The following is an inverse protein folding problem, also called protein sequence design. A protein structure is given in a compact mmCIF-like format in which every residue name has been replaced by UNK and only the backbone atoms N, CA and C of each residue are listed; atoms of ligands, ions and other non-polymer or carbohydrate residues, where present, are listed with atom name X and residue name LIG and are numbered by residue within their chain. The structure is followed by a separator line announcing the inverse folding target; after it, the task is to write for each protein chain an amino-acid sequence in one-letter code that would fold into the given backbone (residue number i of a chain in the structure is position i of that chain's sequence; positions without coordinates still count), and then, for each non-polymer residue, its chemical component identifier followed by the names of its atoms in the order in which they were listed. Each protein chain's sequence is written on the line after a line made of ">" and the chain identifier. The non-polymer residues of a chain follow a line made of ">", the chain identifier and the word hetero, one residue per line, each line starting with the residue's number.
data_IF_363608113909
#
_entry.id   IF_363608113909
#
_cell.length_a   1.000
_cell.length_b   1.000
_cell.length_c   1.000
_cell.angle_alpha   90.00
_cell.angle_beta   90.00
_cell.angle_gamma   90.00
#
_symmetry.space_group_name_H-M   'P 1'
#
loop_
_entity.id
_entity.type
_entity.pdbx_description
1 polymer ?
#
# COMPACT_ATOMS: atom_id res chain seq x y z
N UNK A 1 12.03 -1.04 -8.90
CA UNK A 1 11.52 -1.86 -8.14
C UNK A 1 10.73 -1.10 -6.83
N UNK A 2 9.98 -1.97 -6.61
CA UNK A 2 8.76 -1.41 -5.54
C UNK A 2 9.38 -1.75 -3.90
N UNK A 3 10.22 -2.91 -3.80
CA UNK A 3 10.82 -2.74 -2.61
C UNK A 3 11.95 -1.88 -2.21
N UNK A 4 12.91 -1.66 -3.13
CA UNK A 4 14.07 -0.57 -3.16
C UNK A 4 13.00 0.47 -3.12
N UNK A 5 12.34 1.28 -3.69
CA UNK A 5 11.80 2.33 -3.85
C UNK A 5 11.12 2.66 -1.90
N UNK A 6 10.38 1.57 -1.65
CA UNK A 6 9.68 1.54 0.02
C UNK A 6 10.69 1.59 0.90
N UNK A 7 11.86 1.02 0.39
CA UNK A 7 13.09 1.27 1.43
C UNK A 7 13.57 3.11 1.17
N UNK A 8 13.81 2.99 0.10
CA UNK A 8 14.06 4.90 0.14
C UNK A 8 13.49 5.70 0.47
N UNK A 9 11.87 5.89 0.09
CA UNK A 9 11.25 6.84 0.12
C UNK A 9 10.10 6.53 1.84
N UNK A 10 10.40 5.13 1.87
CA UNK A 10 9.50 4.93 3.47
C UNK A 10 10.01 4.15 4.74
N UNK A 11 11.32 3.93 4.33
CA UNK A 11 12.53 3.55 5.01
C UNK A 11 11.98 2.02 5.74
N UNK A 12 11.15 1.21 5.10
CA UNK A 12 10.13 -0.34 4.88
C UNK A 12 10.31 -1.07 3.81
N UNK A 13 10.91 -2.60 4.49
CA UNK A 13 10.89 -3.21 3.50
C UNK A 13 9.66 -3.89 3.54
N UNK A 14 9.30 -4.03 2.14
CA UNK A 14 7.53 -4.80 2.24
C UNK A 14 7.87 -5.93 2.03
N UNK A 15 6.74 -7.26 2.40
CA UNK A 15 6.47 -8.09 1.97
C UNK A 15 6.23 -8.45 1.05
N UNK A 16 6.42 -10.04 0.17
CA UNK A 16 6.16 -10.08 -1.19
C UNK A 16 4.55 -10.29 -1.29
N UNK A 17 3.72 -10.68 -0.35
CA UNK A 17 2.57 -10.49 -0.91
C UNK A 17 2.55 -8.33 -1.01
N UNK A 18 2.25 -7.94 -0.12
CA UNK A 18 2.26 -6.50 -0.69
C UNK A 18 3.24 -6.57 -1.45
N UNK A 19 4.05 -6.29 -1.89
CA UNK A 19 4.92 -5.56 -3.30
C UNK A 19 3.44 -6.48 -4.27
N UNK A 20 3.13 -7.89 -4.29
CA UNK A 20 2.30 -8.36 -5.48
C UNK A 20 0.90 -8.05 -5.65
N UNK A 21 0.42 -7.22 -4.25
CA UNK A 21 -0.96 -6.84 -4.46
C UNK A 21 -0.58 -5.11 -5.00
N UNK A 22 0.03 -4.83 -4.75
CA UNK A 22 0.90 -2.98 -5.31
C UNK A 22 0.84 -3.30 -6.34
N UNK A 23 1.51 -4.93 -6.85
CA UNK A 23 1.50 -4.82 -8.52
C UNK A 23 -0.11 -5.24 -9.49
N UNK A 24 -0.88 -5.75 -8.71
CA UNK A 24 -2.21 -6.09 -9.09
C UNK A 24 -3.28 -4.93 -9.38
N UNK A 25 -2.65 -3.63 -8.18
CA UNK A 25 -3.60 -2.38 -8.29
C UNK A 25 -2.57 -1.42 -9.31
N UNK A 26 -0.96 -1.79 -9.47
CA UNK A 26 -0.86 -1.04 -11.14
C UNK A 26 -1.15 -1.35 -12.27
N UNK A 27 -1.90 -2.65 -12.28
CA UNK A 27 -2.13 -3.20 -13.68
C UNK A 27 -3.79 -2.74 -13.60
N UNK A 28 -3.93 -2.04 -12.90
CA UNK A 28 -5.91 -1.68 -12.69
C UNK A 28 -6.76 -3.13 -12.30
N UNK A 29 -6.05 -3.98 -11.77
CA UNK A 29 -6.90 -5.06 -11.16
C UNK A 29 -8.09 -5.21 -9.71
N UNK A 30 -9.02 -4.94 -10.19
CA UNK A 30 -9.63 -5.16 -8.42
C UNK A 30 -9.28 -6.19 -7.79
N UNK A 31 -8.37 -5.88 -6.46
CA UNK A 31 -7.90 -6.96 -5.38
C UNK A 31 -8.72 -7.18 -4.27
N UNK A 32 -9.19 -8.32 -4.09
CA UNK A 32 -9.64 -8.49 -2.24
C UNK A 32 -8.52 -8.89 -1.69
N UNK A 33 -7.91 -8.50 -0.83
CA UNK A 33 -6.79 -8.84 0.08
C UNK A 33 -7.38 -8.95 1.87
N UNK A 34 -7.72 -10.75 1.95
CA UNK A 34 -7.75 -10.87 3.74
C UNK A 34 -6.30 -11.31 4.19
N UNK A 35 -6.13 -10.23 5.19
CA UNK A 35 -5.05 -10.40 6.18
C UNK A 35 -5.70 -10.00 7.09
N UNK A 36 -4.93 -10.51 8.21
CA UNK A 36 -5.18 -10.32 9.73
C UNK A 36 -4.87 -8.82 10.08
N UNK A 37 -5.25 -8.35 11.43
CA UNK A 37 -5.39 -7.09 11.48
C UNK A 37 -3.83 -6.92 11.89
N UNK A 38 -3.35 -5.27 11.95
CA UNK A 38 -1.32 -5.34 12.18
C UNK A 38 -0.47 -6.28 11.37
N UNK A 39 -1.06 -6.66 10.29
CA UNK A 39 -0.34 -7.31 9.79
C UNK A 39 0.26 -6.32 8.25
N UNK A 40 0.70 -5.22 8.93
CA UNK A 40 0.70 -4.08 7.54
C UNK A 40 0.28 -3.63 6.49
N UNK A 41 -1.25 -4.66 6.42
CA UNK A 41 -2.08 -4.15 5.07
C UNK A 41 -1.88 -2.84 4.75
N UNK A 42 -1.88 -1.96 5.36
CA UNK A 42 -1.70 -0.50 5.14
C UNK A 42 -0.69 0.12 4.04
N UNK A 43 0.43 -0.62 4.29
CA UNK A 43 1.50 -0.50 3.19
C UNK A 43 1.09 -0.66 1.68
N UNK A 44 0.13 -1.48 1.46
CA UNK A 44 -0.27 -1.96 0.16
C UNK A 44 -1.18 -0.48 -0.40
N UNK A 45 -1.55 0.29 0.21
CA UNK A 45 -2.11 1.29 0.04
C UNK A 45 -1.24 2.83 -0.60
N UNK A 46 -0.01 2.51 -0.24
CA UNK A 46 1.16 3.36 -0.12
C UNK A 46 2.36 2.75 -1.82
N UNK A 47 2.74 1.33 -1.40
CA UNK A 47 3.29 0.89 -2.62
C UNK A 47 3.03 1.57 -3.59
N UNK A 48 1.48 1.20 -4.33
CA UNK A 48 1.68 1.67 -5.77
C UNK A 48 1.76 3.20 -5.88
N UNK A 49 1.85 4.39 -4.60
CA UNK A 49 2.03 5.58 -5.21
C UNK A 49 3.52 6.07 -5.34
N UNK A 50 4.53 4.88 -5.01
CA UNK A 50 5.88 5.37 -5.17
C UNK A 50 6.56 5.07 -6.59
N UNK A 51 6.17 5.02 -7.91
CA UNK A 51 6.22 5.21 -8.90
C UNK A 51 6.44 6.73 -9.26
N UNK A 52 5.23 7.28 -9.08
CA UNK A 52 4.82 8.30 -9.60
C UNK A 52 4.07 9.00 -8.85
N UNK A 53 4.65 10.46 -8.44
CA UNK A 53 4.38 11.35 -7.56
C UNK A 53 3.10 12.40 -7.88
N UNK A 54 2.41 12.38 -9.20
CA UNK A 54 1.11 12.58 -9.19
C UNK A 54 0.09 11.60 -8.93
N UNK A 55 0.31 10.66 -8.37
CA UNK A 55 -0.48 9.58 -8.25
C UNK A 55 -1.24 9.96 -6.82
N UNK A 56 -3.07 9.60 -7.37
CA UNK A 56 -3.41 9.80 -5.82
C UNK A 56 -4.17 7.79 -5.67
N UNK A 57 -4.15 7.82 -4.25
CA UNK A 57 -4.84 6.66 -4.07
C UNK A 57 -6.07 7.67 -2.80
N UNK A 58 -7.25 6.82 -3.15
CA UNK A 58 -8.92 7.33 -2.26
C UNK A 58 -8.73 6.15 -1.36
N UNK A 59 -8.32 6.66 0.05
CA UNK A 59 -8.71 5.41 1.30
C UNK A 59 -10.11 5.99 2.23
N UNK A 60 -11.25 5.01 1.52
CA UNK A 60 -12.01 4.66 2.47
C UNK A 60 -12.26 4.04 3.57
N UNK A 61 -12.37 4.63 4.83
CA UNK A 61 -12.38 3.94 6.21
C UNK A 61 -13.75 4.41 7.27
N UNK A 62 -14.33 3.61 7.25
CA UNK A 62 -15.62 3.54 8.25
C UNK A 62 -15.53 4.68 9.79
N UNK A 63 -14.00 4.41 9.97
CA UNK A 63 -13.72 5.14 11.31
C UNK A 63 -12.83 6.42 11.19
N UNK A 64 -13.18 7.67 11.55
CA UNK A 64 -12.23 8.67 11.14
C UNK A 64 -11.03 8.84 12.65
N UNK A 65 -11.53 8.06 13.66
CA UNK A 65 -10.08 7.38 14.48
C UNK A 65 -8.97 7.03 13.69
N UNK A 66 -9.28 6.06 12.76
CA UNK A 66 -8.21 5.59 12.45
C UNK A 66 -7.50 6.39 11.47
N UNK A 67 -8.24 6.49 10.33
CA UNK A 67 -7.39 8.01 9.53
C UNK A 67 -6.36 8.75 10.11
N UNK A 68 -6.71 9.27 11.70
CA UNK A 68 -5.96 9.88 12.06
C UNK A 68 -4.25 9.52 12.41
N UNK A 69 -4.46 8.07 12.72
CA UNK A 69 -3.24 7.42 12.85
C UNK A 69 -2.43 6.86 11.94
N UNK A 70 -2.87 6.62 10.63
CA UNK A 70 -2.42 5.92 9.87
C UNK A 70 -1.79 6.80 8.47
#
# INVERSE_FOLDING_TARGET
>A
DLAHLSQEKLGKTPFDWQIETAKSLLRGEDTILDVGTRNGKSLTFLLPLLPNETDMVIVVSPLTALTMDQ
#
